data_IF_696771970146
#
_entry.id   IF_696771970146
#
_cell.length_a   1.000
_cell.length_b   1.000
_cell.length_c   1.000
_cell.angle_alpha   90.00
_cell.angle_beta   90.00
_cell.angle_gamma   90.00
#
_symmetry.space_group_name_H-M   'P 1'
#
loop_
_entity.id
_entity.type
_entity.pdbx_description
1 polymer ?
#
# COMPACT_ATOMS: atom_id res chain seq x y z
N UNK A 1 -33.32 -0.40 -5.85
CA UNK A 1 -32.08 -0.85 -6.99
C UNK A 1 -31.30 0.05 -6.85
N UNK A 2 -29.78 0.24 -5.71
CA UNK A 2 -29.22 1.42 -5.59
C UNK A 2 -27.63 0.53 -6.42
N UNK A 3 -27.09 1.02 -7.39
CA UNK A 3 -26.16 1.65 -7.71
C UNK A 3 -24.98 2.13 -6.94
N UNK A 4 -24.38 1.46 -6.90
CA UNK A 4 -22.33 1.49 -6.27
C UNK A 4 -21.89 2.46 -7.42
N UNK A 5 -21.90 4.27 -6.95
CA UNK A 5 -20.95 5.14 -7.62
C UNK A 5 -19.41 4.14 -7.29
N UNK A 6 -18.49 3.64 -8.50
CA UNK A 6 -17.37 3.44 -8.15
C UNK A 6 -16.60 4.83 -7.82
N UNK A 7 -15.84 4.65 -6.96
CA UNK A 7 -15.03 6.37 -6.99
C UNK A 7 -13.61 6.37 -7.54
N UNK A 8 -13.19 6.75 -8.44
CA UNK A 8 -12.20 7.11 -8.81
C UNK A 8 -11.36 7.60 -8.34
N UNK A 9 -10.30 7.43 -6.95
CA UNK A 9 -8.91 8.51 -7.25
C UNK A 9 -8.53 9.32 -8.44
N UNK A 10 -8.00 10.26 -8.60
CA UNK A 10 -7.43 10.93 -9.78
C UNK A 10 -6.40 11.51 -9.28
N UNK A 11 -5.23 10.71 -9.56
CA UNK A 11 -3.98 11.16 -9.25
C UNK A 11 -3.42 12.45 -10.53
N UNK A 12 -3.12 13.96 -10.24
CA UNK A 12 -2.81 15.09 -10.84
C UNK A 12 -1.71 15.10 -10.99
N UNK A 13 -0.54 14.63 -11.76
CA UNK A 13 0.75 14.83 -11.75
C UNK A 13 0.96 16.10 -12.20
N UNK A 14 1.09 17.21 -11.99
CA UNK A 14 2.27 18.18 -12.62
C UNK A 14 3.62 18.58 -12.48
N UNK A 15 4.01 18.81 -13.48
CA UNK A 15 5.72 19.00 -13.50
C UNK A 15 6.33 19.74 -12.22
N UNK A 16 6.86 19.67 -11.33
CA UNK A 16 7.17 20.63 -10.19
C UNK A 16 6.63 19.94 -8.81
N UNK A 17 7.31 19.37 -8.35
CA UNK A 17 7.59 18.58 -7.06
C UNK A 17 6.35 18.88 -5.67
N UNK A 18 5.03 18.78 -6.01
CA UNK A 18 4.16 18.70 -5.31
C UNK A 18 2.69 17.77 -5.44
N UNK A 19 3.13 16.96 -4.84
CA UNK A 19 1.84 15.58 -4.67
C UNK A 19 0.68 16.51 -4.04
N UNK A 20 -0.15 16.79 -4.59
CA UNK A 20 -1.53 16.90 -3.72
C UNK A 20 -2.20 15.73 -3.94
N UNK A 21 -2.71 15.00 -2.98
CA UNK A 21 -3.89 13.78 -2.49
C UNK A 21 -5.12 14.80 -2.00
N UNK A 22 -5.98 14.74 -3.44
CA UNK A 22 -7.49 15.21 -2.95
C UNK A 22 -8.47 13.47 -2.54
N UNK A 23 -8.36 14.08 -1.41
CA UNK A 23 -9.27 13.12 -1.02
C UNK A 23 -11.11 13.26 -0.63
N UNK A 24 -11.80 12.80 -1.97
CA UNK A 24 -13.10 14.18 -1.82
C UNK A 24 -14.09 12.69 -1.06
N UNK A 25 -14.35 13.42 0.11
CA UNK A 25 -15.36 13.00 1.27
C UNK A 25 -16.73 13.54 0.45
N UNK A 26 -17.97 12.22 0.94
CA UNK A 26 -19.59 12.79 0.31
C UNK A 26 -19.49 13.63 1.23
N UNK A 27 -20.18 14.96 0.86
CA UNK A 27 -21.03 15.69 2.20
C UNK A 27 -22.37 16.53 1.72
N UNK A 28 -23.16 16.03 2.13
CA UNK A 28 -24.61 16.27 1.83
C UNK A 28 -25.18 17.59 2.44
N UNK A 29 -24.77 18.74 2.07
CA UNK A 29 -25.36 19.81 2.95
C UNK A 29 -24.94 21.33 2.00
N UNK A 30 -25.61 22.02 1.26
CA UNK A 30 -25.90 22.93 0.74
C UNK A 30 -25.03 24.33 1.92
N UNK A 31 -24.63 25.18 0.98
CA UNK A 31 -23.79 26.37 1.40
C UNK A 31 -22.79 26.50 2.40
N UNK A 32 -21.68 26.34 2.53
CA UNK A 32 -20.75 26.83 3.33
C UNK A 32 -19.01 26.52 2.32
N UNK A 33 -18.39 27.75 2.73
CA UNK A 33 -17.00 27.55 1.65
C UNK A 33 -16.37 26.75 1.97
N UNK A 34 -16.04 25.83 0.78
CA UNK A 34 -14.67 24.73 0.71
C UNK A 34 -13.57 25.06 1.26
N UNK A 35 -13.47 25.17 2.84
CA UNK A 35 -12.16 25.20 3.31
C UNK A 35 -11.11 24.21 2.75
N UNK A 36 -10.29 24.19 1.03
CA UNK A 36 -9.53 23.42 0.87
C UNK A 36 -8.15 23.81 1.83
N UNK A 37 -8.14 22.77 2.42
CA UNK A 37 -6.70 22.41 3.84
C UNK A 37 -5.64 21.88 2.73
N UNK A 38 -4.94 22.85 1.62
CA UNK A 38 -4.08 22.72 1.47
C UNK A 38 -2.71 22.30 2.12
N UNK A 39 -2.96 21.25 2.47
CA UNK A 39 -1.50 20.35 3.04
C UNK A 39 -0.19 20.80 2.22
N UNK A 40 0.22 21.78 1.94
CA UNK A 40 1.32 22.18 1.16
C UNK A 40 3.07 21.45 2.34
N UNK A 41 3.25 20.28 2.05
CA UNK A 41 4.27 19.95 2.23
C UNK A 41 5.61 20.45 1.60
N UNK A 42 5.76 21.58 2.48
CA UNK A 42 7.22 22.35 1.53
C UNK A 42 8.29 21.51 2.45
N UNK A 43 8.95 20.52 1.22
CA UNK A 43 10.17 19.74 1.44
C UNK A 43 11.37 21.07 1.11
N UNK A 44 11.54 21.21 2.42
CA UNK A 44 13.07 22.17 2.93
C UNK A 44 14.24 21.56 1.95
N UNK A 45 14.85 21.80 1.03
CA UNK A 45 15.93 21.67 0.66
C UNK A 45 17.22 21.76 1.66
N UNK A 46 17.45 20.40 2.48
CA UNK A 46 18.24 20.44 3.30
C UNK A 46 18.44 18.84 3.94
N UNK A 47 18.33 17.98 3.57
CA UNK A 47 19.40 16.85 3.74
C UNK A 47 19.44 16.13 2.63
N UNK A 48 20.50 15.46 1.85
CA UNK A 48 20.30 14.69 0.54
C UNK A 48 20.04 13.09 1.68
N UNK A 49 18.66 12.84 1.78
CA UNK A 49 18.66 11.44 1.62
C UNK A 49 17.19 11.49 0.97
N UNK A 50 17.92 11.54 -0.41
CA UNK A 50 17.01 11.54 -1.34
C UNK A 50 16.76 9.74 -1.63
N UNK A 51 15.49 9.33 -1.09
CA UNK A 51 15.26 8.14 -1.00
C UNK A 51 15.20 8.18 -2.59
N UNK A 52 15.34 6.59 -2.96
CA UNK A 52 15.06 6.05 -4.82
C UNK A 52 13.86 6.09 -4.92
N UNK A 53 12.99 6.91 -5.85
CA UNK A 53 11.70 6.43 -6.41
C UNK A 53 11.52 4.99 -6.47
N UNK A 54 10.23 4.40 -6.04
CA UNK A 54 9.39 2.73 -6.21
C UNK A 54 9.67 2.71 -7.39
N UNK A 55 9.87 2.81 -8.37
CA UNK A 55 9.91 2.24 -9.83
C UNK A 55 11.62 1.83 -9.70
N UNK A 56 12.53 3.15 -9.42
CA UNK A 56 13.99 2.40 -9.59
C UNK A 56 14.53 1.39 -8.58
N UNK A 57 13.31 1.18 -7.30
CA UNK A 57 14.04 0.71 -6.48
C UNK A 57 13.65 -0.66 -6.95
N UNK A 58 12.54 -1.40 -7.55
CA UNK A 58 11.60 -2.50 -7.65
C UNK A 58 12.67 -2.81 -9.29
N UNK A 59 13.19 -1.83 -10.08
CA UNK A 59 13.38 -2.05 -11.45
C UNK A 59 15.34 -2.40 -10.82
N UNK A 60 15.95 -1.92 -9.84
CA UNK A 60 17.03 -2.35 -9.33
C UNK A 60 16.98 -3.73 -8.56
N UNK A 61 16.06 -4.05 -8.19
CA UNK A 61 15.59 -5.37 -7.43
C UNK A 61 15.44 -6.57 -8.45
N UNK A 62 14.80 -6.29 -9.85
CA UNK A 62 14.39 -6.99 -10.66
C UNK A 62 15.81 -7.56 -11.47
N UNK A 63 16.64 -6.64 -11.66
CA UNK A 63 17.65 -6.80 -12.41
C UNK A 63 18.76 -7.69 -11.63
N UNK A 64 19.05 -7.08 -10.62
CA UNK A 64 19.76 -7.89 -9.79
C UNK A 64 19.45 -9.83 -9.52
N UNK A 65 18.18 -9.59 -9.43
CA UNK A 65 17.60 -11.14 -9.41
C UNK A 65 17.96 -11.85 -10.29
N UNK A 66 18.38 -11.43 -11.52
CA UNK A 66 18.35 -12.54 -12.67
C UNK A 66 20.06 -12.96 -12.50
N UNK A 67 20.68 -12.57 -11.89
CA UNK A 67 21.62 -13.33 -11.08
C UNK A 67 21.78 -13.69 -10.68
N UNK A 68 21.74 -15.36 -10.05
CA UNK A 68 20.83 -16.52 -9.25
C UNK A 68 22.07 -16.41 -8.28
N UNK A 69 23.58 -15.89 -8.07
CA UNK A 69 24.63 -15.93 -7.04
C UNK A 69 24.24 -14.68 -6.23
N UNK A 70 23.60 -13.72 -6.89
CA UNK A 70 23.40 -12.20 -6.12
C UNK A 70 22.42 -12.40 -4.88
N UNK A 71 23.27 -12.34 -3.99
CA UNK A 71 22.49 -12.22 -2.69
C UNK A 71 22.21 -11.16 -2.25
N UNK A 72 20.56 -10.86 -1.79
CA UNK A 72 20.30 -9.60 -1.16
C UNK A 72 20.35 -9.44 0.28
N UNK A 73 20.96 -8.21 0.25
CA UNK A 73 21.90 -7.52 1.88
C UNK A 73 20.24 -6.22 1.96
N UNK A 74 20.20 -6.21 3.26
CA UNK A 74 19.29 -4.85 3.60
C UNK A 74 18.46 -4.96 2.99
N UNK A 75 17.33 -5.76 2.31
CA UNK A 75 15.92 -5.60 1.64
C UNK A 75 15.35 -4.51 2.71
N UNK A 76 15.12 -5.08 3.94
CA UNK A 76 14.16 -4.15 5.03
C UNK A 76 14.39 -2.72 4.99
N UNK A 77 15.79 -2.13 4.83
CA UNK A 77 16.02 -0.43 4.81
C UNK A 77 14.50 0.03 3.11
N UNK A 78 13.98 -0.91 2.35
CA UNK A 78 13.53 -0.43 1.64
C UNK A 78 12.22 0.00 2.08
N UNK A 79 11.70 -0.89 3.56
CA UNK A 79 10.27 -0.62 4.20
C UNK A 79 10.58 0.84 4.93
N UNK A 80 11.50 1.34 4.59
CA UNK A 80 11.50 2.91 5.52
C UNK A 80 11.27 4.07 4.70
N UNK A 81 10.99 4.31 2.95
CA UNK A 81 10.94 4.40 1.64
C UNK A 81 9.38 4.80 2.08
N UNK A 82 8.50 5.85 2.68
CA UNK A 82 7.24 7.10 2.65
C UNK A 82 6.71 6.58 1.09
N UNK A 83 7.16 6.77 -0.28
CA UNK A 83 6.94 6.16 -1.44
C UNK A 83 6.52 4.97 -1.74
N UNK A 84 6.86 4.15 -0.94
CA UNK A 84 6.86 2.71 -1.13
C UNK A 84 5.19 2.58 -0.71
N UNK A 85 4.71 2.98 0.44
CA UNK A 85 3.34 3.40 0.94
C UNK A 85 2.44 3.75 -0.03
N UNK A 86 2.91 4.78 -0.59
CA UNK A 86 1.95 5.40 -1.39
C UNK A 86 1.62 4.64 -2.70
N UNK A 87 2.37 3.84 -2.96
CA UNK A 87 2.21 2.35 -4.31
C UNK A 87 1.65 1.55 -3.31
N UNK A 88 1.85 1.18 -2.44
CA UNK A 88 1.31 0.40 -1.71
C UNK A 88 -0.51 0.48 -1.63
N UNK A 89 -0.25 1.45 -1.40
CA UNK A 89 -1.88 2.40 -0.82
C UNK A 89 -2.77 2.40 -2.24
N UNK A 90 -1.85 2.89 -3.47
CA UNK A 90 -2.44 2.98 -4.63
C UNK A 90 -3.10 1.08 -5.01
N UNK A 91 -2.54 -0.16 -4.91
CA UNK A 91 -3.10 -1.22 -5.68
C UNK A 91 -4.09 -1.41 -4.31
N UNK A 92 -3.89 -1.48 -2.98
CA UNK A 92 -4.76 -1.95 -2.12
C UNK A 92 -6.16 -1.10 -2.76
N UNK A 93 -5.72 -0.03 -2.46
CA UNK A 93 -7.29 1.41 -2.74
C UNK A 93 -8.10 0.69 -3.57
N UNK A 94 -7.83 -0.07 -4.93
CA UNK A 94 -8.54 -0.14 -6.52
C UNK A 94 -8.89 -1.81 -6.03
N UNK A 95 -8.47 -2.33 -4.41
CA UNK A 95 -9.04 -4.10 -4.36
C UNK A 95 -10.46 -3.62 -3.92
N UNK A 96 -11.49 -5.26 -4.72
CA UNK A 96 -12.59 -5.26 -3.65
C UNK A 96 -12.23 -5.58 -2.31
N UNK A 97 -12.89 -5.29 -1.22
CA UNK A 97 -12.54 -5.20 0.62
C UNK A 97 -11.27 -4.28 0.70
N UNK A 98 -10.90 -3.54 0.04
CA UNK A 98 -10.37 -2.42 0.63
C UNK A 98 -10.65 -1.53 1.97
N UNK A 99 -12.06 -1.51 1.82
CA UNK A 99 -12.65 -0.95 3.06
C UNK A 99 -13.12 -1.66 4.44
N UNK A 100 -12.50 -2.97 4.39
CA UNK A 100 -12.82 -4.01 5.32
C UNK A 100 -11.54 -3.88 6.56
N UNK A 101 -12.21 -3.40 7.42
CA UNK A 101 -11.65 -3.30 8.79
C UNK A 101 -11.04 -4.32 9.41
N UNK A 102 -9.74 -4.02 9.80
CA UNK A 102 -9.29 -5.27 10.48
C UNK A 102 -9.92 -5.41 12.18
N UNK A 103 -8.90 -6.04 13.03
CA UNK A 103 -9.21 -5.85 14.60
C UNK A 103 -9.09 -4.54 14.88
N UNK A 104 -8.58 -3.51 14.34
CA UNK A 104 -8.14 -1.97 14.87
C UNK A 104 -9.46 -1.42 14.87
N UNK A 105 -10.39 -1.87 13.75
CA UNK A 105 -11.31 -1.09 13.12
C UNK A 105 -11.32 0.14 11.97
N UNK A 106 -9.89 0.06 11.91
CA UNK A 106 -9.57 1.17 11.11
C UNK A 106 -9.78 0.60 9.67
N UNK A 107 -9.90 1.82 8.23
CA UNK A 107 -10.35 1.95 7.29
C UNK A 107 -9.12 2.54 6.65
N UNK A 108 -9.11 2.01 5.08
CA UNK A 108 -7.69 2.52 4.01
C UNK A 108 -8.52 4.33 4.12
N UNK A 109 -9.88 4.63 4.54
CA UNK A 109 -9.81 6.50 4.49
C UNK A 109 -9.20 7.24 5.29
N UNK A 110 -8.77 6.44 6.64
CA UNK A 110 -7.89 6.94 7.35
C UNK A 110 -6.23 7.46 7.17
N UNK A 111 -5.69 6.87 5.85
CA UNK A 111 -4.86 6.91 5.24
C UNK A 111 -3.90 8.43 5.39
N UNK A 112 -2.67 8.17 5.57
CA UNK A 112 -2.41 9.84 6.08
C UNK A 112 -0.85 9.64 6.09
N UNK A 113 0.22 10.62 5.49
CA UNK A 113 1.66 10.36 5.75
C UNK A 113 1.80 10.60 7.06
N UNK A 114 1.44 11.03 7.91
CA UNK A 114 1.57 11.12 9.55
C UNK A 114 1.44 9.87 9.71
N UNK A 115 0.40 8.72 9.39
CA UNK A 115 0.23 7.25 9.73
C UNK A 115 1.31 6.77 9.41
N UNK A 116 1.79 6.47 7.97
CA UNK A 116 3.15 6.00 7.27
C UNK A 116 4.46 6.48 7.76
N UNK A 117 4.59 8.06 8.39
CA UNK A 117 5.58 7.65 9.38
C UNK A 117 6.25 7.19 10.53
N UNK A 118 4.79 7.18 10.77
CA UNK A 118 4.69 6.14 12.46
C UNK A 118 4.95 4.85 12.33
N UNK A 119 4.95 3.92 11.48
CA UNK A 119 4.69 2.80 11.00
C UNK A 119 6.23 2.85 10.66
N UNK A 120 6.48 3.22 9.79
CA UNK A 120 8.36 3.63 9.16
C UNK A 120 9.10 3.71 10.46
N UNK A 121 9.11 4.49 11.42
CA UNK A 121 9.28 4.51 13.21
C UNK A 121 9.69 3.42 13.70
N UNK A 122 8.23 2.74 13.94
CA UNK A 122 7.97 1.60 14.59
C UNK A 122 8.70 0.38 13.31
N UNK A 123 9.14 0.55 12.25
CA UNK A 123 9.68 -0.37 11.59
C UNK A 123 11.35 0.05 11.75
N UNK A 124 11.55 1.40 12.12
CA UNK A 124 13.17 1.62 12.27
C UNK A 124 13.50 1.34 13.36
N UNK A 125 13.08 1.04 14.75
CA UNK A 125 13.37 1.17 16.18
C UNK A 125 13.23 -0.37 16.28
N UNK A 126 11.99 -1.29 15.01
CA UNK A 126 12.16 -2.89 15.38
C UNK A 126 11.21 -3.28 16.86
N UNK A 127 10.31 -1.92 16.85
CA UNK A 127 8.72 -2.19 17.78
C UNK A 127 7.58 -2.13 17.18
N UNK A 128 7.81 -2.35 15.53
CA UNK A 128 6.56 -2.74 15.05
C UNK A 128 5.77 -4.77 15.16
N UNK A 129 4.37 -4.30 15.85
CA UNK A 129 4.24 -5.45 15.97
C UNK A 129 3.21 -5.73 15.27
N UNK A 130 2.72 -6.64 14.20
CA UNK A 130 1.59 -6.83 13.61
C UNK A 130 0.53 -7.50 14.47
N UNK A 131 -0.73 -6.71 14.05
CA UNK A 131 -2.18 -6.72 14.96
C UNK A 131 -2.70 -8.12 14.64
N UNK A 132 -3.18 -9.09 15.79
CA UNK A 132 -3.82 -10.09 15.63
C UNK A 132 -4.92 -9.98 14.23
N UNK A 133 -5.12 -10.69 13.38
CA UNK A 133 -6.14 -10.79 12.00
C UNK A 133 -7.57 -11.18 12.30
N UNK A 134 -8.52 -10.64 12.18
CA UNK A 134 -10.01 -10.55 12.19
C UNK A 134 -9.81 -11.90 11.21
N UNK A 135 -11.13 -13.15 12.44
CA UNK A 135 -11.31 -14.20 11.39
C UNK A 135 -12.75 -13.92 11.17
N UNK A 136 -12.44 -14.07 9.87
CA UNK A 136 -13.78 -14.46 8.91
C UNK A 136 -14.25 -15.84 8.27
N UNK A 137 -15.64 -16.83 8.52
CA UNK A 137 -15.71 -17.56 8.20
C UNK A 137 -17.00 -17.42 6.31
N UNK A 138 -16.24 -17.80 5.42
CA UNK A 138 -16.75 -17.77 4.12
C UNK A 138 -17.06 -19.04 3.70
N UNK A 139 -17.97 -19.15 2.82
CA UNK A 139 -19.15 -20.38 2.29
C UNK A 139 -18.03 -21.04 1.45
N UNK A 140 -17.78 -22.07 1.78
CA UNK A 140 -17.21 -22.40 0.20
C UNK A 140 -18.04 -23.30 -0.86
N UNK A 141 -18.13 -22.94 -2.25
CA UNK A 141 -18.35 -22.76 -3.36
C UNK A 141 -18.48 -24.57 -3.13
N UNK A 142 -19.98 -25.12 -3.51
CA UNK A 142 -20.37 -26.04 -3.90
C UNK A 142 -19.76 -27.11 -2.51
N UNK A 143 -19.77 -26.90 -1.26
CA UNK A 143 -20.12 -27.59 -0.14
C UNK A 143 -20.73 -26.77 0.71
N UNK A 144 -20.91 -27.94 1.78
CA UNK A 144 -21.79 -26.93 3.31
C UNK A 144 -20.86 -26.51 3.96
N UNK A 145 -19.54 -26.57 3.81
CA UNK A 145 -18.14 -26.58 4.80
C UNK A 145 -18.05 -25.13 4.50
N UNK A 146 -17.17 -24.46 5.58
CA UNK A 146 -16.86 -22.79 5.84
C UNK A 146 -15.09 -22.54 5.74
N UNK A 147 -14.75 -21.78 5.04
CA UNK A 147 -13.10 -21.48 5.32
C UNK A 147 -12.94 -20.47 6.22
N UNK A 148 -11.77 -20.26 6.92
CA UNK A 148 -11.24 -19.37 7.71
C UNK A 148 -10.66 -18.17 7.13
N UNK A 149 -11.05 -17.15 6.88
CA UNK A 149 -10.21 -15.86 6.11
C UNK A 149 -9.89 -15.17 7.37
N UNK A 150 -8.68 -14.75 7.30
CA UNK A 150 -8.01 -13.70 8.29
C UNK A 150 -8.29 -12.29 7.14
N UNK A 151 -8.30 -11.31 8.39
CA UNK A 151 -8.25 -10.09 7.74
C UNK A 151 -7.50 -9.29 8.47
N UNK A 152 -6.31 -8.84 8.42
CA UNK A 152 -5.73 -8.20 8.57
C UNK A 152 -5.60 -6.67 9.04
N UNK A 153 -4.93 -5.90 9.81
CA UNK A 153 -5.55 -4.40 10.12
C UNK A 153 -4.86 -3.64 9.13
N UNK A 154 -5.41 -2.70 8.84
CA UNK A 154 -5.16 -1.62 7.94
C UNK A 154 -3.65 -1.49 7.63
N UNK A 155 -2.63 -0.81 8.78
CA UNK A 155 -1.77 -0.86 8.92
C UNK A 155 -0.59 -2.02 8.37
N UNK A 156 -0.84 -2.97 8.85
CA UNK A 156 -0.44 -4.41 8.29
C UNK A 156 -0.70 -4.68 6.93
N UNK A 157 -1.88 -4.51 6.35
CA UNK A 157 -2.39 -4.52 4.86
C UNK A 157 -1.40 -3.57 4.19
N UNK A 158 -0.79 -2.51 4.53
CA UNK A 158 0.58 -1.83 3.92
C UNK A 158 1.23 -1.91 4.18
N UNK A 159 2.19 -2.76 4.70
CA UNK A 159 3.38 -3.42 5.52
C UNK A 159 3.52 -4.44 4.56
N UNK A 160 2.68 -5.00 4.25
CA UNK A 160 2.41 -6.51 3.91
C UNK A 160 2.66 -6.39 1.98
N UNK A 161 1.69 -5.33 1.75
CA UNK A 161 1.74 -4.94 0.33
C UNK A 161 3.10 -4.36 -0.24
N UNK A 162 3.97 -3.31 0.97
CA UNK A 162 4.93 -2.78 0.70
C UNK A 162 5.98 -4.22 0.47
N UNK A 163 6.02 -5.30 1.34
CA UNK A 163 6.52 -6.70 1.20
C UNK A 163 6.43 -7.42 -0.14
N UNK A 164 5.07 -7.30 -0.02
CA UNK A 164 4.55 -8.28 -1.96
C UNK A 164 5.34 -7.38 -3.00
N UNK A 165 5.11 -6.49 -3.55
CA UNK A 165 5.80 -5.75 -4.25
C UNK A 165 7.16 -5.98 -4.74
N UNK A 166 7.59 -5.81 -3.49
CA UNK A 166 9.54 -6.15 -3.20
C UNK A 166 9.83 -7.51 -3.72
N UNK A 167 8.77 -8.72 -3.06
CA UNK A 167 9.10 -10.16 -3.11
C UNK A 167 8.55 -10.26 -4.30
N UNK A 168 7.72 -9.77 -5.64
CA UNK A 168 7.38 -10.10 -6.32
C UNK A 168 8.51 -9.23 -7.93
N UNK A 169 8.78 -8.15 -6.99
CA UNK A 169 9.98 -7.77 -8.17
C UNK A 169 11.29 -8.53 -8.68
N UNK A 170 11.70 -9.38 -7.26
CA UNK A 170 13.26 -10.38 -6.93
C UNK A 170 12.31 -11.98 -7.78
N UNK A 171 11.15 -12.06 -7.55
CA UNK A 171 10.74 -13.60 -7.72
C UNK A 171 10.23 -13.71 -8.91
N UNK A 172 9.51 -12.94 -9.56
CA UNK A 172 8.99 -12.96 -11.00
C UNK A 172 9.47 -13.23 -12.02
N UNK A 173 10.98 -12.71 -12.04
CA UNK A 173 11.64 -13.21 -13.24
C UNK A 173 12.21 -14.22 -13.33
N UNK A 174 12.16 -15.02 -12.25
CA UNK A 174 12.79 -16.42 -11.81
C UNK A 174 11.68 -17.36 -12.20
N UNK A 175 10.38 -17.06 -12.24
CA UNK A 175 9.29 -18.19 -12.12
C UNK A 175 9.20 -18.70 -13.97
N UNK A 176 9.11 -20.00 -13.74
CA UNK A 176 8.64 -20.64 -15.20
C UNK A 176 7.34 -20.04 -15.78
N UNK A 177 7.44 -20.02 -17.19
CA UNK A 177 6.15 -19.63 -18.32
C UNK A 177 4.91 -20.60 -17.78
N UNK A 178 4.68 -21.90 -16.87
CA UNK A 178 4.10 -22.66 -16.64
C UNK A 178 3.89 -22.28 -14.93
N UNK A 179 4.00 -21.57 -14.92
CA UNK A 179 4.19 -21.46 -13.09
C UNK A 179 2.76 -20.02 -13.33
N UNK A 180 1.57 -19.96 -13.36
CA UNK A 180 0.42 -19.86 -13.42
C UNK A 180 -0.54 -19.45 -12.20
N UNK A 181 -0.21 -19.94 -10.84
CA UNK A 181 -0.99 -19.76 -9.27
C UNK A 181 -0.48 -18.15 -8.97
N UNK A 182 -1.41 -17.93 -8.60
CA UNK A 182 -1.40 -15.91 -7.56
C UNK A 182 -0.28 -15.04 -8.63
N UNK A 183 0.28 -15.19 -9.78
CA UNK A 183 1.00 -14.66 -10.60
C UNK A 183 0.08 -13.01 -10.79
N UNK A 184 0.57 -12.15 -11.29
CA UNK A 184 -0.08 -11.05 -11.80
C UNK A 184 0.13 -11.44 -13.32
N UNK A 185 -1.49 -10.84 -13.92
CA UNK A 185 -1.36 -11.20 -15.27
C UNK A 185 -1.04 -10.48 -16.12
#
# INVERSE_FOLDING_TARGET
MAMGAMRKAALNIRQGNTVSIVVRGRESRPHGEVRQSTAQYNLRKGVRDTMRSPEVILKNLGDKAKDKSYQFKRLYRNLYNPEMYLLAYQKIASSEGSMTAGTDGNTLDGMSMARVNRIIASLKDHSYQPQPAKRKYIAKKNSGKKRPLGIPSTDDKLVQEVVRVMLEAIYEPGFSVHSHGFRPN
#
